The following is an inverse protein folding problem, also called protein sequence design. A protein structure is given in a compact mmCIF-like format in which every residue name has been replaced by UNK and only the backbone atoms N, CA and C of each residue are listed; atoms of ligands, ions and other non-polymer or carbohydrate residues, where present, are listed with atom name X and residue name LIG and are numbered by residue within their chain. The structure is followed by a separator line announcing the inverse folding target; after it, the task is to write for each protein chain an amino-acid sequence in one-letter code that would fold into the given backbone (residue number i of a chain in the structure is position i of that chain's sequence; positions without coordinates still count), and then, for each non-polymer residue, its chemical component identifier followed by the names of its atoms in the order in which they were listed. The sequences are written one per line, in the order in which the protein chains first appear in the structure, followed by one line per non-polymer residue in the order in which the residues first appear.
data_IF_822345172690
#
_entry.id   IF_822345172690
#
_cell.length_a   1.000
_cell.length_b   1.000
_cell.length_c   1.000
_cell.angle_alpha   90.00
_cell.angle_beta   90.00
_cell.angle_gamma   90.00
#
_symmetry.space_group_name_H-M   'P 1'
#
loop_
_entity.id
_entity.type
_entity.pdbx_description
1 polymer ?
#
# COMPACT_ATOMS: atom_id res chain seq x y z
N UNK A 1 -11.72 2.77 -3.73
CA UNK A 1 -10.50 2.16 -3.23
C UNK A 1 -9.28 3.35 -2.38
N UNK A 2 -8.86 4.19 -3.71
CA UNK A 2 -7.70 5.26 -3.38
C UNK A 2 -8.03 6.33 -2.03
N UNK A 3 -9.45 6.82 -1.70
CA UNK A 3 -9.89 7.50 -1.03
C UNK A 3 -9.96 6.55 0.56
N UNK A 4 -9.88 5.76 0.93
CA UNK A 4 -9.56 4.91 1.89
C UNK A 4 -8.29 5.77 2.93
N UNK A 5 -8.58 5.71 4.29
CA UNK A 5 -7.86 6.62 5.01
C UNK A 5 -7.07 5.28 5.50
N UNK A 6 -5.97 5.24 5.96
CA UNK A 6 -4.74 4.09 6.12
C UNK A 6 -3.68 4.77 7.46
N UNK A 7 -4.29 3.92 8.27
CA UNK A 7 -3.65 4.27 9.27
C UNK A 7 -2.29 3.04 9.40
N UNK A 8 -0.64 3.65 9.07
CA UNK A 8 0.28 2.90 8.77
C UNK A 8 1.08 2.88 10.47
N UNK A 9 1.38 2.10 10.67
CA UNK A 9 1.87 2.21 12.74
C UNK A 9 3.66 1.82 11.70
N UNK A 10 4.85 1.71 12.60
CA UNK A 10 5.82 1.69 12.64
C UNK A 10 6.50 0.39 12.36
N UNK A 11 5.56 -0.81 12.84
CA UNK A 11 6.35 -1.99 12.45
C UNK A 11 5.52 -2.74 11.08
N UNK A 12 4.08 -1.46 10.55
CA UNK A 12 3.75 -2.62 9.08
C UNK A 12 4.39 -1.91 7.93
N UNK A 13 3.98 -3.30 7.66
CA UNK A 13 4.68 -3.36 6.01
C UNK A 13 3.50 -2.93 5.27
N UNK A 14 4.14 -2.45 4.07
CA UNK A 14 3.04 -2.62 2.85
C UNK A 14 3.33 -2.92 1.66
N UNK A 15 2.47 -3.84 0.67
CA UNK A 15 3.00 -4.80 -0.21
C UNK A 15 1.79 -4.49 -1.14
N UNK A 16 2.29 -4.47 -3.03
CA UNK A 16 1.48 -4.69 -3.81
C UNK A 16 2.00 -5.31 -4.48
N UNK A 17 1.61 -6.74 -4.63
CA UNK A 17 1.53 -7.88 -5.53
C UNK A 17 1.48 -7.66 -6.65
N UNK A 18 1.18 -7.09 -7.31
CA UNK A 18 1.01 -6.37 -8.72
C UNK A 18 1.77 -5.92 -9.50
N UNK A 19 2.44 -5.24 -8.51
CA UNK A 19 3.87 -4.11 -8.88
C UNK A 19 5.39 -4.47 -8.53
N UNK A 20 5.00 -5.97 -7.92
CA UNK A 20 6.17 -6.49 -7.14
C UNK A 20 7.18 -5.29 -6.10
N UNK A 21 5.67 -4.61 -5.54
CA UNK A 21 6.11 -2.78 -4.84
C UNK A 21 6.54 -3.79 -3.42
N UNK A 22 6.87 -3.21 -2.46
CA UNK A 22 6.85 -3.42 -0.86
C UNK A 22 7.65 -2.07 -0.41
N UNK A 23 6.82 -1.51 0.82
CA UNK A 23 7.19 -0.58 1.65
C UNK A 23 7.85 -1.28 2.80
N UNK A 24 8.77 -1.40 3.29
CA UNK A 24 9.41 -2.04 4.60
C UNK A 24 9.07 -0.97 5.89
N UNK A 25 8.96 -1.72 7.10
CA UNK A 25 8.97 -0.55 7.82
C UNK A 25 9.45 0.42 8.42
N UNK A 26 10.91 0.07 8.05
CA UNK A 26 11.94 0.99 8.28
C UNK A 26 11.55 2.17 7.11
N UNK A 27 10.87 2.21 6.17
CA UNK A 27 11.30 3.06 4.89
C UNK A 27 10.48 4.29 5.61
N UNK A 28 9.09 4.00 6.49
CA UNK A 28 8.41 5.05 6.59
C UNK A 28 7.70 4.78 8.07
N UNK A 29 7.86 5.70 8.84
CA UNK A 29 7.36 5.81 10.23
C UNK A 29 5.77 6.11 10.19
N UNK A 30 5.01 5.85 11.60
CA UNK A 30 3.66 5.37 11.21
C UNK A 30 2.79 7.47 11.09
N UNK A 31 2.11 6.96 10.20
CA UNK A 31 1.50 8.02 9.77
C UNK A 31 -0.05 7.54 9.06
N UNK A 32 -0.69 8.47 8.96
CA UNK A 32 -2.32 8.83 8.19
C UNK A 32 -1.95 9.26 7.18
N UNK A 33 -2.51 8.52 6.11
CA UNK A 33 -2.41 8.86 5.06
C UNK A 33 -3.49 7.79 4.09
N UNK A 34 -3.92 7.77 2.97
CA UNK A 34 -4.92 7.17 2.02
C UNK A 34 -3.90 6.32 1.24
N UNK A 35 -4.52 5.35 0.55
CA UNK A 35 -4.03 4.49 0.11
C UNK A 35 -3.34 5.35 -1.22
N UNK A 36 -4.11 6.43 -1.99
CA UNK A 36 -3.80 7.33 -2.74
C UNK A 36 -2.48 7.99 -2.46
N UNK A 37 -2.45 8.36 -1.27
CA UNK A 37 -1.54 9.23 -0.47
C UNK A 37 -0.43 8.71 -0.37
N UNK A 38 -0.34 7.66 -0.03
CA UNK A 38 1.25 6.35 0.09
C UNK A 38 1.49 6.01 -1.19
N UNK A 39 0.46 5.29 -2.07
CA UNK A 39 1.30 5.59 -3.71
C UNK A 39 2.12 6.77 -3.87
N UNK A 40 1.27 7.70 -3.98
CA UNK A 40 1.98 9.21 -4.69
C UNK A 40 3.05 9.33 -3.97
N UNK A 41 3.11 9.36 -2.42
CA UNK A 41 4.73 9.77 -1.79
C UNK A 41 5.26 8.94 -2.42
N UNK A 42 5.31 7.21 -2.85
CA UNK A 42 6.17 6.60 -3.16
C UNK A 42 6.85 6.57 -4.15
N UNK A 43 6.02 7.57 -6.00
CA UNK A 43 6.31 7.76 -6.92
C UNK A 43 6.89 8.82 -6.64
N UNK A 44 6.98 10.16 -5.84
CA UNK A 44 7.86 11.11 -5.25
C UNK A 44 9.41 10.54 -5.16
N UNK A 45 8.92 9.98 -4.00
CA UNK A 45 10.49 9.23 -3.43
C UNK A 45 10.96 8.29 -4.69
N UNK A 46 10.65 7.78 -5.33
CA UNK A 46 11.21 7.31 -6.14
C UNK A 46 11.96 8.27 -6.91
N UNK A 47 10.89 9.24 -7.43
CA UNK A 47 11.38 10.35 -8.72
C UNK A 47 12.31 11.18 -8.46
N UNK A 48 12.20 11.46 -7.01
CA UNK A 48 13.63 12.11 -6.66
C UNK A 48 14.92 12.03 -6.73
N UNK A 49 14.71 10.03 -6.53
CA UNK A 49 16.61 9.32 -6.71
C UNK A 49 16.93 9.43 -7.60
N UNK A 50 15.98 9.41 -8.85
CA UNK A 50 16.11 9.14 -10.23
C UNK A 50 17.20 10.35 -11.21
N UNK A 51 16.97 11.32 -10.80
CA UNK A 51 18.37 12.43 -11.57
C UNK A 51 20.04 12.04 -11.13
N UNK A 52 19.37 11.16 -9.67
CA UNK A 52 21.04 10.77 -9.78
C UNK A 52 21.63 9.23 -9.98
N UNK A 53 20.30 8.21 -9.79
CA UNK A 53 20.43 7.24 -10.70
C UNK A 53 20.58 6.80 -11.89
N UNK A 54 20.15 8.05 -12.80
CA UNK A 54 20.75 8.15 -14.29
C UNK A 54 22.51 8.32 -14.64
N UNK A 55 23.01 8.91 -13.57
CA UNK A 55 24.29 9.18 -13.73
C UNK A 55 24.94 8.13 -13.30
N UNK A 56 24.71 7.13 -12.27
CA UNK A 56 25.39 5.60 -11.98
C UNK A 56 24.70 5.05 -12.44
N UNK A 57 23.98 4.70 -12.98
CA UNK A 57 22.96 3.41 -13.51
C UNK A 57 22.23 3.61 -14.46
N UNK A 58 21.99 4.12 -15.93
CA UNK A 58 21.28 4.48 -17.11
C UNK A 58 19.60 3.19 -16.98
N UNK A 59 20.84 1.85 -17.11
CA UNK A 59 19.24 0.83 -17.30
C UNK A 59 18.95 0.57 -15.91
N UNK A 60 19.36 0.98 -14.56
CA UNK A 60 18.20 0.91 -13.84
C UNK A 60 17.31 1.67 -13.98
N UNK A 61 17.53 3.41 -14.29
CA UNK A 61 16.70 4.46 -14.18
C UNK A 61 15.85 3.91 -15.07
N UNK A 62 16.08 3.66 -16.72
CA UNK A 62 14.67 3.44 -17.16
C UNK A 62 13.85 2.18 -16.36
N UNK A 63 14.13 1.17 -16.33
CA UNK A 63 13.33 0.13 -15.48
C UNK A 63 12.41 1.04 -14.59
N UNK A 64 13.16 1.46 -13.50
CA UNK A 64 12.21 2.63 -12.66
C UNK A 64 10.98 3.41 -13.16
N UNK A 65 11.62 4.09 -14.41
CA UNK A 65 10.62 5.41 -15.00
C UNK A 65 9.75 4.55 -15.95
N UNK A 66 9.71 2.92 -16.39
CA UNK A 66 8.54 2.32 -16.52
C UNK A 66 7.40 2.06 -15.31
N UNK A 67 7.89 1.58 -14.11
CA UNK A 67 7.72 2.00 -13.00
C UNK A 67 7.11 2.50 -12.23
N UNK A 68 7.73 3.63 -12.03
CA UNK A 68 6.71 5.13 -11.92
C UNK A 68 6.03 5.17 -13.02
N UNK A 69 5.67 4.84 -14.40
CA UNK A 69 4.24 4.84 -15.16
C UNK A 69 3.30 4.37 -14.15
N UNK A 70 3.36 2.56 -14.50
CA UNK A 70 2.49 1.30 -13.73
C UNK A 70 2.36 2.21 -11.96
N UNK A 71 3.01 2.60 -11.59
CA UNK A 71 2.19 3.00 -10.41
C UNK A 71 1.74 4.35 -9.97
N UNK A 72 1.50 5.48 -10.89
CA UNK A 72 0.69 6.67 -11.01
C UNK A 72 -0.49 5.93 -11.64
N UNK A 73 -0.27 5.34 -13.04
CA UNK A 73 -1.57 4.45 -13.11
C UNK A 73 -2.29 3.62 -12.51
N UNK A 74 -1.96 3.23 -11.45
CA UNK A 74 -2.21 2.45 -9.82
C UNK A 74 -2.71 4.09 -9.59
N UNK A 75 -2.48 4.85 -8.91
CA UNK A 75 -2.36 5.69 -7.98
C UNK A 75 -3.89 7.00 -8.29
N UNK A 76 -3.82 6.49 -9.61
CA UNK A 76 -4.76 7.57 -10.48
C UNK A 76 -6.10 6.76 -10.52
N UNK A 77 -5.89 5.07 -9.99
CA UNK A 77 -7.27 4.27 -10.77
C UNK A 77 -7.21 3.59 -11.90
N UNK A 78 -6.78 4.03 -12.54
CA UNK A 78 -6.91 3.44 -13.83
C UNK A 78 -6.61 1.87 -13.83
N UNK A 79 -5.91 1.22 -12.70
CA UNK A 79 -5.24 0.02 -13.03
C UNK A 79 -5.93 -0.61 -11.06
N UNK A 80 -6.13 -1.63 -11.86
CA UNK A 80 -6.68 -2.49 -10.16
C UNK A 80 -5.54 -2.97 -9.61
N UNK A 81 -5.85 -2.64 -8.24
CA UNK A 81 -4.19 -3.29 -7.29
C UNK A 81 -4.67 -3.82 -6.49
N UNK A 82 -4.17 -5.06 -5.62
CA UNK A 82 -3.90 -5.73 -4.22
C UNK A 82 -3.16 -4.55 -3.13
N UNK A 83 -3.50 -4.32 -2.69
CA UNK A 83 -3.09 -3.43 -1.62
C UNK A 83 -3.10 -4.07 0.09
N UNK A 84 -2.35 -4.55 0.43
CA UNK A 84 -1.66 -5.38 1.93
C UNK A 84 -0.91 -4.44 2.59
N UNK A 85 -1.32 -4.29 3.77
CA UNK A 85 -1.02 -3.79 5.07
C UNK A 85 -0.83 -4.85 6.03
N UNK A 86 0.49 -5.54 6.10
CA UNK A 86 0.84 -6.23 7.08
C UNK A 86 1.75 -5.87 8.15
N UNK A 87 0.67 -6.18 9.27
CA UNK A 87 0.98 -5.21 10.22
C UNK A 87 1.12 -6.08 11.94
N UNK A 88 2.52 -6.72 12.18
CA UNK A 88 3.00 -7.71 13.42
C UNK A 88 2.29 -7.52 14.60
N UNK A 89 2.47 -5.93 15.07
CA UNK A 89 1.65 -5.57 16.46
C UNK A 89 0.43 -5.30 15.88
N UNK A 90 -0.37 -5.47 15.27
CA UNK A 90 -1.63 -4.92 14.79
C UNK A 90 -2.57 -3.91 15.42
N UNK A 91 -1.19 -2.70 15.18
CA UNK A 91 -1.94 -1.34 15.56
C UNK A 91 -2.42 -0.55 13.92
N UNK A 92 -2.09 -0.97 12.90
CA UNK A 92 -2.18 -0.46 11.79
C UNK A 92 -3.70 -0.78 11.38
N UNK A 93 -4.32 0.11 10.52
CA UNK A 93 -5.71 0.45 10.09
C UNK A 93 -6.15 0.77 9.00
N UNK A 94 -7.11 0.26 8.05
CA UNK A 94 -8.09 1.10 7.04
C UNK A 94 -9.11 1.23 7.37
N UNK A 95 -9.61 1.69 7.16
CA UNK A 95 -11.22 2.52 6.62
C UNK A 95 -11.82 1.57 5.81
N UNK A 96 -12.74 1.05 6.19
CA UNK A 96 -13.90 0.40 5.43
C UNK A 96 -15.11 1.76 5.27
N UNK A 97 -15.44 2.62 4.28
CA UNK A 97 -16.23 3.32 3.81
C UNK A 97 -17.82 2.40 4.43
N UNK A 98 -17.66 0.94 3.79
CA UNK A 98 -19.33 0.29 4.36
C UNK A 98 -19.28 0.34 5.72
N UNK A 99 -18.54 0.68 7.08
CA UNK A 99 -19.10 0.33 7.90
C UNK A 99 -20.18 1.76 8.57
N UNK A 100 -21.30 1.28 8.23
CA UNK A 100 -22.33 2.00 8.74
C UNK A 100 -23.08 1.06 9.96
N UNK A 101 -23.04 1.87 11.32
CA UNK A 101 -23.10 0.74 12.52
C UNK A 101 -24.66 -0.50 12.58
N UNK A 102 -25.50 0.45 11.43
CA UNK A 102 -26.80 -0.23 11.01
C UNK A 102 -27.05 -0.92 9.74
N UNK A 103 -26.12 -1.02 9.06
CA UNK A 103 -25.77 -2.03 7.64
C UNK A 103 -24.91 -2.76 7.30
N UNK A 104 -25.41 -4.14 7.86
CA UNK A 104 -23.79 -5.12 8.03
C UNK A 104 -23.76 -5.33 6.17
N UNK A 105 -23.16 -4.83 5.61
CA UNK A 105 -22.55 -4.68 4.30
C UNK A 105 -21.30 -5.16 4.07
N UNK A 106 -21.07 -6.67 4.18
CA UNK A 106 -19.89 -7.23 3.63
C UNK A 106 -19.08 -6.22 2.37
N UNK A 107 -18.25 -5.73 2.74
CA UNK A 107 -17.17 -5.14 1.58
C UNK A 107 -16.21 -6.58 0.95
N UNK A 108 -16.85 -7.13 -0.06
CA UNK A 108 -15.48 -7.97 -0.89
C UNK A 108 -14.81 -7.85 -1.13
N UNK A 109 -14.19 -6.31 -1.05
CA UNK A 109 -13.07 -5.69 -1.99
C UNK A 109 -12.54 -5.69 -0.06
N UNK A 110 -12.52 -5.48 0.50
CA UNK A 110 -11.98 -5.32 2.03
C UNK A 110 -11.46 -7.13 2.87
N UNK A 111 -10.29 -7.55 3.10
CA UNK A 111 -10.68 -8.64 4.01
C UNK A 111 -9.37 -8.39 5.03
N UNK A 112 -9.54 -8.83 6.40
CA UNK A 112 -8.63 -8.82 7.20
C UNK A 112 -8.35 -9.70 8.07
N UNK A 113 -7.19 -10.63 7.52
CA UNK A 113 -6.77 -11.62 7.82
C UNK A 113 -5.66 -11.68 8.91
N UNK A 114 -6.31 -12.26 10.11
CA UNK A 114 -5.24 -12.43 11.29
C UNK A 114 -4.84 -13.76 11.46
N UNK A 115 -3.35 -13.82 11.62
CA UNK A 115 -2.46 -15.06 12.04
C UNK A 115 -1.47 -15.03 12.82
N UNK A 116 -1.28 -15.96 13.21
CA UNK A 116 -0.14 -16.00 14.26
C UNK A 116 1.61 -16.64 14.26
N UNK A 117 2.33 -16.01 14.48
CA UNK A 117 3.51 -16.21 14.26
C UNK A 117 4.27 -16.31 15.44
N UNK A 118 4.71 -17.23 16.21
CA UNK A 118 5.25 -17.86 16.95
C UNK A 118 5.56 -17.21 19.16
N UNK A 119 4.94 -16.01 18.97
CA UNK A 119 4.60 -14.77 19.93
C UNK A 119 3.74 -14.02 20.10
N UNK A 120 2.92 -13.79 18.96
CA UNK A 120 2.23 -12.60 19.30
C UNK A 120 0.95 -13.24 18.38
N UNK A 121 -0.23 -12.67 18.37
CA UNK A 121 -1.41 -12.28 17.28
C UNK A 121 -0.56 -11.33 16.21
N UNK A 122 -0.66 -11.31 14.94
CA UNK A 122 -0.79 -10.74 13.90
C UNK A 122 -1.90 -10.44 13.46
N UNK A 123 -2.23 -9.13 12.93
CA UNK A 123 -3.19 -8.70 12.41
C UNK A 123 -2.77 -7.88 10.81
N UNK A 124 -3.58 -9.05 10.08
CA UNK A 124 -2.83 -7.90 8.34
C UNK A 124 -4.05 -7.87 7.43
N UNK A 125 -4.31 -6.36 7.31
CA UNK A 125 -5.24 -5.87 6.33
C UNK A 125 -4.83 -6.09 5.01
N UNK A 126 -5.57 -6.64 3.91
CA UNK A 126 -5.60 -6.74 2.72
C UNK A 126 -6.72 -6.28 2.13
N UNK A 127 -7.07 -5.48 1.10
CA UNK A 127 -7.76 -4.83 0.58
C UNK A 127 -7.42 -5.26 -1.08
N UNK A 128 -8.61 -5.04 -1.27
CA UNK A 128 -8.39 -6.22 -3.56
C UNK A 128 -9.22 -5.14 -3.88
N UNK A 129 -9.20 -4.75 -4.80
CA UNK A 129 -9.40 -3.58 -6.51
C UNK A 129 -10.42 -5.01 -6.67
N UNK A 130 -11.74 -4.97 -6.52
CA UNK A 130 -12.53 -5.79 -7.51
C UNK A 130 -12.61 -4.82 -8.82
N UNK A 131 -12.45 -5.06 -9.90
CA UNK A 131 -13.27 -4.76 -10.96
C UNK A 131 -14.75 -4.87 -11.64
N UNK A 132 -15.22 -3.28 -10.92
CA UNK A 132 -16.73 -3.13 -11.24
C UNK A 132 -17.05 -3.44 -12.57
#
# INVERSE_FOLDING_TARGET
MLNRQVVKSESATIKIPELDFEIPPEAQRGSLSTVEGILMRATDELQALQEERKKVAPETAEAIDQFLVKLRACATGESCITFILDDPVGNSFIENPLRYPHLQVNDQRYSVIAYELATSWICCSRVECGLV
#
